data_IF_592634334861
#
_entry.id   IF_592634334861
#
_cell.length_a   1.000
_cell.length_b   1.000
_cell.length_c   1.000
_cell.angle_alpha   90.00
_cell.angle_beta   90.00
_cell.angle_gamma   90.00
#
_symmetry.space_group_name_H-M   'P 1'
#
loop_
_entity.id
_entity.type
_entity.pdbx_description
1 polymer ?
#
# COMPACT_ATOMS: atom_id res chain seq x y z
N UNK A 1 -0.40 0.92 8.42
CA UNK A 1 -0.65 1.54 6.97
C UNK A 1 0.68 2.13 6.61
N UNK A 2 1.25 1.80 5.75
CA UNK A 2 2.54 2.88 5.42
C UNK A 2 2.09 4.02 4.42
N UNK A 3 2.60 5.22 4.15
CA UNK A 3 2.18 6.12 3.23
C UNK A 3 0.07 6.38 3.66
N UNK A 4 -0.24 6.50 4.58
CA UNK A 4 -1.34 6.57 4.74
C UNK A 4 -2.30 7.51 5.33
N UNK A 5 -0.75 8.96 4.99
CA UNK A 5 -1.46 10.57 4.44
C UNK A 5 -2.16 11.46 3.58
N UNK A 6 -2.57 10.23 2.83
CA UNK A 6 -2.86 10.46 1.25
C UNK A 6 -3.41 9.22 0.35
N UNK A 7 -4.49 9.61 -0.19
CA UNK A 7 -4.48 8.91 -2.04
C UNK A 7 -5.09 7.76 -1.17
N UNK A 8 -4.55 6.60 -1.81
CA UNK A 8 -5.38 5.17 -1.62
C UNK A 8 -4.70 4.88 -0.24
N UNK A 9 -3.90 5.18 0.62
CA UNK A 9 -3.50 4.45 1.62
C UNK A 9 -4.48 5.20 2.88
N UNK A 10 -4.20 6.68 2.74
CA UNK A 10 -5.51 7.68 3.66
C UNK A 10 -6.76 6.54 3.62
N UNK A 11 -7.23 6.61 2.68
CA UNK A 11 -9.12 5.81 2.08
C UNK A 11 -9.06 4.47 2.62
N UNK A 12 -7.73 3.50 2.76
CA UNK A 12 -7.63 2.48 3.20
C UNK A 12 -8.06 2.65 4.65
N UNK A 13 -7.58 3.78 5.55
CA UNK A 13 -7.17 4.01 6.78
C UNK A 13 -8.81 4.04 7.13
N UNK A 14 -9.07 4.78 6.22
CA UNK A 14 -10.96 5.18 6.66
C UNK A 14 -12.09 4.06 6.56
N UNK A 15 -11.61 3.13 5.58
CA UNK A 15 -12.39 1.63 5.21
C UNK A 15 -12.07 0.95 6.71
N UNK A 16 -10.91 1.03 6.97
CA UNK A 16 -10.36 0.28 8.09
C UNK A 16 -10.67 0.53 9.32
N UNK A 17 -10.97 1.45 9.46
CA UNK A 17 -11.36 1.99 10.95
C UNK A 17 -13.36 2.16 10.98
N UNK A 18 -13.48 2.36 9.78
CA UNK A 18 -14.79 2.41 9.38
C UNK A 18 -15.61 0.46 9.90
N UNK A 19 -14.67 -0.54 9.36
CA UNK A 19 -14.78 -1.38 9.89
C UNK A 19 -14.25 -1.89 10.97
N UNK A 20 -13.98 -0.99 11.80
CA UNK A 20 -13.53 -1.56 13.60
C UNK A 20 -12.20 -1.65 13.74
N UNK A 21 -11.66 -1.62 12.89
CA UNK A 21 -10.15 -1.71 12.99
C UNK A 21 -9.61 -0.94 13.87
N UNK A 22 -8.38 -1.41 14.77
CA UNK A 22 -7.38 0.09 15.16
C UNK A 22 -6.47 0.39 13.99
N UNK A 23 -6.30 1.22 14.01
CA UNK A 23 -4.91 1.76 12.60
C UNK A 23 -4.43 2.73 12.93
N UNK A 24 -2.52 2.10 12.60
CA UNK A 24 -1.42 2.92 12.63
C UNK A 24 -1.19 3.79 11.02
N UNK A 25 -1.16 4.86 10.79
CA UNK A 25 -0.77 5.23 9.93
C UNK A 25 0.51 5.69 9.68
N UNK A 26 1.50 5.62 9.12
CA UNK A 26 2.43 6.08 8.47
C UNK A 26 2.76 7.19 7.68
N UNK A 27 3.63 8.00 7.59
CA UNK A 27 4.30 9.11 6.77
C UNK A 27 5.27 9.76 7.13
N UNK A 28 6.29 10.45 6.48
CA UNK A 28 7.79 11.01 6.25
C UNK A 28 7.66 12.37 7.44
N UNK A 29 6.46 12.96 7.11
CA UNK A 29 5.87 14.40 7.75
C UNK A 29 4.90 14.21 8.48
N UNK A 30 5.28 14.88 10.12
CA UNK A 30 4.42 15.18 11.16
C UNK A 30 3.74 15.90 10.76
N UNK A 31 3.37 17.15 9.43
CA UNK A 31 1.83 18.09 9.53
C UNK A 31 1.40 16.76 8.83
N UNK A 32 1.82 16.17 7.35
CA UNK A 32 0.53 15.43 7.20
C UNK A 32 0.00 14.33 7.73
N UNK A 33 0.70 13.93 8.71
CA UNK A 33 -0.14 13.18 9.54
C UNK A 33 -0.81 13.62 10.54
N UNK A 34 -0.50 15.04 11.18
CA UNK A 34 -1.37 15.47 11.45
C UNK A 34 -3.01 16.17 10.60
N UNK A 35 -2.87 16.54 9.41
CA UNK A 35 -3.41 17.32 8.97
C UNK A 35 -4.99 15.04 8.36
N UNK A 36 -3.89 14.44 8.87
CA UNK A 36 -4.47 13.16 7.58
C UNK A 36 -5.61 12.53 8.95
N UNK A 37 -4.76 12.62 10.16
CA UNK A 37 -5.34 12.40 11.25
C UNK A 37 -6.53 13.16 11.72
N UNK A 38 -6.55 14.44 11.46
CA UNK A 38 -7.51 15.48 12.09
C UNK A 38 -8.53 14.97 10.90
N UNK A 39 -8.37 15.14 10.37
CA UNK A 39 -9.64 14.63 8.81
C UNK A 39 -10.24 13.35 9.26
N UNK A 40 -9.65 11.85 9.46
CA UNK A 40 -9.98 11.22 10.02
C UNK A 40 -10.84 11.08 11.60
N UNK A 41 -10.89 11.67 12.02
CA UNK A 41 -11.07 11.59 14.10
C UNK A 41 -11.99 12.50 13.75
N UNK A 42 -12.63 13.40 12.18
CA UNK A 42 -13.81 14.41 12.44
C UNK A 42 -15.27 13.24 12.83
N UNK A 43 -14.93 11.61 12.63
CA UNK A 43 -15.85 10.71 12.47
C UNK A 43 -15.41 10.61 14.39
N UNK A 44 -16.55 10.79 15.53
CA UNK A 44 -15.87 10.62 16.97
C UNK A 44 -15.99 8.94 16.80
N UNK A 45 -16.43 7.95 15.76
CA UNK A 45 -16.21 6.90 16.13
C UNK A 45 -15.13 6.15 16.00
N UNK A 46 -13.82 7.00 15.42
CA UNK A 46 -12.56 6.46 15.08
C UNK A 46 -11.81 7.10 16.15
N UNK A 47 -12.29 7.89 17.36
CA UNK A 47 -11.25 7.91 18.30
C UNK A 47 -11.03 7.11 19.36
N UNK A 48 -9.69 6.89 19.44
CA UNK A 48 -8.68 5.97 20.20
C UNK A 48 -8.57 4.77 19.28
N UNK A 49 -9.41 4.63 18.25
CA UNK A 49 -8.55 3.45 17.21
C UNK A 49 -7.62 3.63 15.67
N UNK A 50 -7.62 5.14 16.20
CA UNK A 50 -6.39 5.66 15.21
C UNK A 50 -5.33 6.44 16.05
N UNK A 51 -3.76 6.06 15.45
CA UNK A 51 -2.72 5.95 15.54
C UNK A 51 -1.62 6.60 14.24
N UNK A 52 -0.64 7.93 14.68
CA UNK A 52 0.09 8.15 13.65
C UNK A 52 1.54 7.76 14.03
N UNK A 53 2.05 7.67 13.03
CA UNK A 53 3.53 6.88 13.51
C UNK A 53 4.73 7.78 12.37
N UNK A 54 5.80 8.91 12.38
CA UNK A 54 6.47 9.26 11.85
C UNK A 54 7.59 7.84 11.30
N UNK A 55 7.28 7.67 9.97
CA UNK A 55 8.88 6.41 9.34
C UNK A 55 8.66 6.83 8.10
N UNK A 56 9.87 6.63 8.00
CA UNK A 56 10.65 6.73 6.13
C UNK A 56 10.65 4.99 5.43
N UNK A 57 9.93 4.85 4.49
CA UNK A 57 10.49 3.50 4.22
C UNK A 57 12.01 3.53 3.60
N UNK A 58 12.37 4.11 3.70
CA UNK A 58 13.95 3.79 3.03
C UNK A 58 14.63 4.12 4.16
N UNK A 59 14.27 4.04 5.27
CA UNK A 59 15.00 3.91 6.55
C UNK A 59 15.07 2.64 7.38
N UNK A 60 15.29 1.29 6.59
CA UNK A 60 15.23 0.40 7.03
C UNK A 60 15.66 -0.14 8.33
N UNK A 61 17.21 0.95 8.61
CA UNK A 61 17.66 0.54 9.97
C UNK A 61 16.88 1.06 11.10
N UNK A 62 15.63 1.74 10.96
CA UNK A 62 15.48 2.07 12.09
C UNK A 62 13.72 1.07 12.39
N UNK A 63 13.48 0.41 11.21
CA UNK A 63 11.96 -0.32 11.61
C UNK A 63 11.99 -1.13 12.66
N UNK A 64 12.80 -1.34 13.09
CA UNK A 64 12.33 -2.31 14.58
C UNK A 64 12.04 -1.09 15.92
N UNK A 65 12.80 -0.11 15.60
CA UNK A 65 12.32 1.15 17.15
C UNK A 65 10.48 1.48 16.04
N UNK A 66 10.64 1.80 15.10
CA UNK A 66 9.19 2.22 14.60
C UNK A 66 8.45 1.04 14.47
N UNK A 67 8.24 -0.10 14.31
CA UNK A 67 7.51 -1.22 14.64
C UNK A 67 7.36 -1.34 16.23
N UNK A 68 8.13 -1.62 17.06
CA UNK A 68 7.88 -1.41 18.59
C UNK A 68 7.07 0.09 18.73
N UNK A 69 7.16 0.99 18.58
CA UNK A 69 6.40 2.32 18.55
C UNK A 69 5.29 2.06 18.29
N UNK A 70 4.25 1.59 17.17
CA UNK A 70 3.49 0.94 16.77
C UNK A 70 3.26 0.20 18.03
N UNK A 71 3.64 -0.89 18.26
CA UNK A 71 2.96 -1.96 18.97
C UNK A 71 2.43 -1.23 20.72
N UNK A 72 3.20 -0.28 20.67
CA UNK A 72 3.17 0.56 21.86
C UNK A 72 1.53 1.44 21.69
N UNK A 73 1.52 2.08 20.44
CA UNK A 73 0.81 3.15 20.04
C UNK A 73 -0.62 1.95 20.31
N UNK A 74 -0.76 0.88 19.54
CA UNK A 74 -1.92 0.08 19.28
C UNK A 74 -2.17 -0.63 21.13
N UNK A 75 -0.87 -1.20 21.42
CA UNK A 75 -1.26 -1.49 23.08
C UNK A 75 -2.15 -0.33 24.20
N UNK A 76 -1.62 0.65 23.49
CA UNK A 76 -2.72 1.88 24.75
C UNK A 76 -3.70 2.04 24.34
N UNK A 77 -4.18 1.24 23.26
CA UNK A 77 -5.54 1.90 22.32
C UNK A 77 -6.30 0.38 23.00
N UNK A 78 -5.74 -0.71 23.94
CA UNK A 78 -6.30 -1.66 24.07
C UNK A 78 -6.30 -3.43 23.02
N UNK A 79 -5.07 -3.07 22.18
CA UNK A 79 -5.08 -4.03 20.88
C UNK A 79 -3.54 -4.68 21.01
N UNK A 80 -3.69 -5.93 21.52
CA UNK A 80 -2.38 -6.73 21.91
C UNK A 80 -1.33 -7.23 21.35
N UNK A 81 -1.88 -7.02 19.67
CA UNK A 81 -0.94 -7.03 18.57
C UNK A 81 -1.26 -6.43 17.60
N UNK A 82 -0.58 -6.06 15.89
CA UNK A 82 -0.93 -5.75 14.93
C UNK A 82 -0.86 -7.13 14.46
N UNK A 83 -1.85 -7.63 13.69
CA UNK A 83 -2.28 -8.22 12.66
C UNK A 83 -2.05 -8.18 11.42
N UNK A 84 -1.84 -7.01 10.70
CA UNK A 84 -2.54 -6.38 9.45
C UNK A 84 -1.36 -5.50 9.02
N UNK A 85 -0.33 -5.60 7.83
CA UNK A 85 0.46 -4.97 7.38
C UNK A 85 -0.23 -4.28 6.12
N UNK A 86 -0.06 -3.21 5.75
CA UNK A 86 -0.47 -2.61 4.24
C UNK A 86 0.99 -2.08 3.98
N UNK A 87 1.52 -2.43 2.84
CA UNK A 87 2.39 -2.03 2.46
C UNK A 87 2.21 -0.58 1.04
N UNK A 88 1.58 0.45 1.45
CA UNK A 88 1.08 1.10 0.36
C UNK A 88 2.21 2.40 -0.04
N UNK A 89 3.37 2.57 1.09
CA UNK A 89 3.79 3.86 0.63
C UNK A 89 4.35 3.44 -1.18
N UNK A 90 4.50 4.62 -1.64
CA UNK A 90 5.50 4.63 -3.18
C UNK A 90 5.35 5.82 -3.12
N UNK A 91 6.13 6.28 -4.19
CA UNK A 91 6.86 7.30 -5.42
C UNK A 91 7.17 6.81 -6.80
N UNK A 92 6.84 7.47 -7.54
CA UNK A 92 7.09 7.55 -9.15
C UNK A 92 8.15 8.66 -9.32
N UNK A 93 8.80 7.46 -10.45
CA UNK A 93 10.36 8.11 -10.87
C UNK A 93 10.73 8.21 -12.30
N UNK A 94 11.76 8.42 -13.01
CA UNK A 94 11.65 8.96 -14.28
C UNK A 94 11.96 7.97 -15.52
N UNK A 95 11.91 7.46 -16.59
CA UNK A 95 11.66 6.25 -17.23
C UNK A 95 12.83 6.39 -18.23
N UNK A 96 13.59 5.36 -18.47
CA UNK A 96 14.64 5.76 -20.16
C UNK A 96 14.20 6.80 -20.68
N UNK A 97 15.02 7.03 -21.52
CA UNK A 97 16.56 7.09 -21.36
C UNK A 97 17.22 8.36 -20.32
N UNK A 98 15.93 8.86 -19.52
CA UNK A 98 16.62 10.09 -18.44
C UNK A 98 16.67 9.68 -17.04
N UNK A 99 16.26 8.47 -16.83
CA UNK A 99 16.49 7.82 -15.48
C UNK A 99 17.64 8.32 -15.14
N UNK A 100 18.35 8.99 -13.68
CA UNK A 100 19.42 9.46 -13.19
C UNK A 100 19.46 7.75 -11.78
N UNK A 101 20.52 7.68 -11.21
CA UNK A 101 20.96 6.71 -9.94
C UNK A 101 20.35 7.18 -9.47
N UNK A 102 19.86 8.44 -8.56
CA UNK A 102 19.37 8.76 -7.75
C UNK A 102 18.42 8.62 -7.34
N UNK A 103 17.47 9.41 -8.87
CA UNK A 103 15.98 8.82 -9.17
C UNK A 103 15.29 7.26 -8.95
N UNK A 104 16.59 6.58 -9.42
CA UNK A 104 16.31 5.00 -9.89
C UNK A 104 16.40 4.21 -8.39
N UNK A 105 17.09 4.70 -7.19
CA UNK A 105 17.75 4.29 -5.87
C UNK A 105 16.59 4.71 -5.24
N UNK A 106 15.97 6.26 -5.40
CA UNK A 106 14.81 6.72 -4.54
C UNK A 106 13.87 5.70 -4.42
N UNK A 107 13.20 5.18 -5.61
CA UNK A 107 12.08 4.86 -6.07
C UNK A 107 12.64 2.94 -5.53
N UNK A 108 13.47 2.46 -5.84
CA UNK A 108 13.55 1.10 -5.43
C UNK A 108 13.76 0.89 -3.92
N UNK A 109 14.24 2.12 -3.49
CA UNK A 109 14.29 2.36 -1.71
C UNK A 109 13.05 2.22 -1.22
N UNK A 110 12.06 3.05 -1.97
CA UNK A 110 10.52 3.08 -1.11
C UNK A 110 10.00 1.99 -1.11
N UNK A 111 10.01 1.62 -2.78
CA UNK A 111 8.61 0.85 -3.17
C UNK A 111 9.36 -0.54 -3.05
N UNK A 112 10.20 -1.08 -3.20
CA UNK A 112 10.44 -2.22 -3.36
C UNK A 112 11.64 -2.89 -1.65
N UNK A 113 12.63 -1.86 -1.65
CA UNK A 113 13.65 -2.66 -0.65
C UNK A 113 13.20 -2.39 0.82
N UNK A 114 12.29 -0.93 1.42
CA UNK A 114 11.31 -0.77 2.26
C UNK A 114 10.33 -2.00 2.38
N UNK A 115 9.78 -2.52 1.61
CA UNK A 115 8.57 -3.17 1.52
C UNK A 115 8.98 -4.70 1.91
N UNK A 116 10.21 -5.01 1.75
CA UNK A 116 10.57 -6.40 1.50
C UNK A 116 11.47 -6.16 3.13
N UNK A 117 11.91 -5.74 3.27
CA UNK A 117 12.44 -5.42 5.09
C UNK A 117 11.34 -5.81 6.29
N UNK A 118 10.27 -4.48 5.89
CA UNK A 118 9.23 -4.32 6.80
C UNK A 118 8.22 -5.91 6.63
N UNK A 119 8.32 -6.71 5.51
CA UNK A 119 7.43 -7.98 5.15
C UNK A 119 8.10 -9.04 6.07
N UNK A 120 9.49 -8.83 5.59
CA UNK A 120 10.31 -9.73 6.73
C UNK A 120 10.34 -9.46 8.04
N UNK A 121 10.25 -8.41 8.87
CA UNK A 121 10.64 -8.36 10.08
C UNK A 121 8.69 -8.32 10.57
N UNK A 122 7.96 -7.90 10.07
CA UNK A 122 6.01 -8.18 10.57
C UNK A 122 6.12 -9.44 10.31
N UNK A 123 6.32 -10.48 9.26
CA UNK A 123 6.05 -11.64 9.09
C UNK A 123 6.96 -12.55 10.29
N UNK A 124 8.16 -12.03 10.69
CA UNK A 124 9.18 -12.48 11.51
C UNK A 124 8.36 -12.47 13.13
N UNK A 125 7.44 -11.28 13.39
CA UNK A 125 6.66 -11.14 14.26
C UNK A 125 5.42 -11.77 14.36
N UNK A 126 4.77 -12.09 13.67
CA UNK A 126 3.39 -12.83 13.44
C UNK A 126 3.81 -14.25 13.43
N UNK A 127 4.77 -14.78 12.91
CA UNK A 127 5.20 -16.18 13.59
C UNK A 127 5.68 -16.73 14.36
N UNK A 128 6.54 -15.42 15.31
CA UNK A 128 7.01 -15.79 16.65
C UNK A 128 6.36 -15.48 17.57
N UNK A 129 5.00 -14.72 17.03
CA UNK A 129 3.65 -14.71 18.26
C UNK A 129 2.92 -15.23 18.28
N UNK A 130 2.61 -16.55 17.04
CA UNK A 130 1.36 -17.43 16.76
C UNK A 130 0.32 -16.64 16.37
N UNK A 131 0.40 -15.15 16.24
CA UNK A 131 -0.83 -14.41 15.58
C UNK A 131 -0.78 -14.87 13.64
N UNK A 132 -2.41 -15.34 13.34
CA UNK A 132 -2.60 -15.31 12.64
C UNK A 132 -2.53 -13.61 11.72
N UNK A 133 -2.45 -13.64 10.35
CA UNK A 133 -2.65 -12.13 10.01
C UNK A 133 -2.45 -12.28 8.61
N UNK A 134 -2.34 -11.19 7.58
CA UNK A 134 -2.30 -10.38 6.53
C UNK A 134 -1.23 -9.67 6.55
N UNK A 135 -0.79 -9.93 5.15
CA UNK A 135 -0.17 -8.69 4.39
C UNK A 135 -0.38 -8.05 3.21
N UNK A 136 -0.93 -7.49 2.96
CA UNK A 136 -1.28 -6.30 2.02
C UNK A 136 -0.37 -5.80 0.96
N UNK A 137 -0.24 -5.90 -0.21
CA UNK A 137 1.52 -5.32 -0.95
C UNK A 137 0.49 -4.12 -2.14
N UNK A 138 0.48 -2.97 -2.21
CA UNK A 138 -0.36 -2.34 -3.05
C UNK A 138 0.54 -2.40 -4.67
N UNK A 139 0.36 -3.25 -5.21
CA UNK A 139 0.88 -3.38 -6.80
C UNK A 139 0.73 -1.77 -7.54
N UNK A 140 0.67 -2.44 -8.71
CA UNK A 140 -0.09 -1.41 -9.98
C UNK A 140 -0.56 -2.14 -11.55
N UNK A 141 -1.05 -1.88 -12.27
CA UNK A 141 -0.93 -2.36 -13.84
C UNK A 141 -0.25 -2.51 -13.90
N UNK A 142 1.01 -1.40 -13.57
CA UNK A 142 2.41 -1.67 -14.13
C UNK A 142 2.94 -3.07 -13.77
N UNK A 143 2.76 -3.90 -13.05
CA UNK A 143 2.85 -5.21 -12.93
C UNK A 143 2.74 -6.33 -14.30
N UNK A 144 1.97 -5.60 -14.94
CA UNK A 144 1.70 -6.39 -16.20
C UNK A 144 2.03 -5.90 -17.64
N UNK A 145 3.16 -4.60 -17.05
CA UNK A 145 3.46 -4.29 -18.47
C UNK A 145 5.26 -4.12 -18.77
N UNK A 146 5.64 -4.20 -19.46
CA UNK A 146 7.28 -4.03 -20.00
C UNK A 146 7.75 -2.73 -19.25
N UNK A 147 8.76 -2.93 -18.48
CA UNK A 147 9.65 -2.44 -17.53
C UNK A 147 10.62 -1.20 -18.19
N UNK A 148 10.65 0.10 -18.36
CA UNK A 148 11.51 0.95 -18.75
C UNK A 148 11.98 1.98 -17.97
N UNK A 149 10.88 2.04 -16.56
CA UNK A 149 11.38 2.86 -15.26
C UNK A 149 11.52 1.94 -13.79
N UNK A 150 12.37 2.33 -13.34
CA UNK A 150 12.90 2.10 -11.60
C UNK A 150 11.33 1.44 -10.96
N UNK A 151 10.02 2.70 -10.97
CA UNK A 151 9.01 2.05 -10.75
C UNK A 151 8.10 0.84 -11.23
N UNK A 152 8.10 1.03 -12.41
CA UNK A 152 7.38 -0.48 -13.27
C UNK A 152 8.45 -1.61 -12.91
N UNK A 153 9.64 -1.49 -12.70
CA UNK A 153 10.36 -2.64 -12.22
C UNK A 153 10.51 -3.25 -10.64
N UNK A 154 10.19 -1.90 -9.60
CA UNK A 154 9.96 -1.76 -8.14
C UNK A 154 8.41 -3.01 -8.02
N UNK A 155 7.44 -2.76 -8.75
CA UNK A 155 5.71 -3.05 -9.20
C UNK A 155 6.08 -4.33 -9.66
N UNK A 156 6.64 -4.87 -10.52
CA UNK A 156 7.58 -6.64 -10.78
C UNK A 156 8.28 -6.71 -9.47
N UNK A 157 8.53 -6.09 -8.50
CA UNK A 157 9.24 -6.83 -7.61
C UNK A 157 8.03 -7.40 -6.59
N UNK A 158 7.12 -6.37 -6.26
CA UNK A 158 6.52 -6.62 -5.66
C UNK A 158 5.54 -7.66 -5.61
N UNK A 159 5.09 -7.90 -6.87
CA UNK A 159 4.51 -9.28 -7.42
C UNK A 159 5.00 -10.37 -7.00
N UNK A 160 6.26 -10.40 -7.37
CA UNK A 160 7.27 -11.73 -6.99
C UNK A 160 7.09 -11.67 -5.23
N UNK A 161 7.73 -10.56 -4.76
CA UNK A 161 8.12 -10.94 -3.22
C UNK A 161 6.55 -11.31 -2.43
N UNK A 162 5.16 -10.61 -3.18
CA UNK A 162 4.02 -11.14 -2.40
C UNK A 162 3.78 -12.81 -2.81
N UNK A 163 4.70 -13.44 -3.87
CA UNK A 163 3.78 -14.85 -4.19
C UNK A 163 5.05 -15.73 -3.15
N UNK A 164 6.49 -14.65 -2.93
CA UNK A 164 7.03 -15.58 -2.07
C UNK A 164 6.76 -15.25 -0.35
N UNK A 165 6.39 -14.42 0.07
CA UNK A 165 5.89 -14.92 1.59
C UNK A 165 4.76 -15.00 1.38
N UNK A 166 3.65 -15.17 0.33
CA UNK A 166 2.42 -16.17 0.49
C UNK A 166 3.19 -17.30 0.44
N UNK A 167 3.63 -18.02 0.11
CA UNK A 167 4.12 -19.52 -0.35
C UNK A 167 5.07 -19.84 1.39
N UNK A 168 5.53 -18.72 1.59
CA UNK A 168 6.67 -19.56 3.26
C UNK A 168 5.66 -18.74 4.62
N UNK A 169 4.64 -17.85 4.74
CA UNK A 169 3.66 -17.71 5.55
C UNK A 169 2.29 -18.39 5.74
N UNK A 170 1.97 -18.80 4.88
CA UNK A 170 0.85 -19.65 4.89
C UNK A 170 0.45 -20.74 5.85
N UNK A 171 2.06 -21.45 6.23
CA UNK A 171 1.71 -22.49 7.14
C UNK A 171 1.78 -21.68 8.62
N UNK A 172 1.41 -20.51 8.95
CA UNK A 172 1.67 -20.35 9.76
C UNK A 172 0.35 -18.84 10.23
N UNK A 173 -0.56 -19.20 9.45
CA UNK A 173 -1.84 -18.63 9.13
C UNK A 173 -2.19 -17.46 8.91
N UNK A 174 -1.06 -16.87 8.11
CA UNK A 174 -1.07 -15.65 7.59
C UNK A 174 -0.72 -15.64 6.45
N UNK A 175 -1.87 -14.64 5.64
CA UNK A 175 -2.13 -15.07 4.32
C UNK A 175 -1.69 -13.36 3.66
N UNK A 176 -0.64 -13.43 2.40
CA UNK A 176 -0.08 -12.34 1.63
C UNK A 176 -0.56 -12.44 0.17
N UNK A 177 -0.74 -11.12 -0.04
CA UNK A 177 -1.60 -10.67 -0.90
C UNK A 177 -1.69 -9.25 -1.78
N UNK A 178 -1.37 -9.28 -2.96
CA UNK A 178 -1.48 -7.58 -3.65
C UNK A 178 -3.00 -7.13 -3.95
N UNK A 179 -3.31 -5.86 -4.14
CA UNK A 179 -3.98 -5.29 -4.87
C UNK A 179 -2.80 -4.54 -5.90
N UNK A 180 -3.52 -4.38 -7.08
CA UNK A 180 -2.82 -4.00 -8.01
C UNK A 180 -3.55 -2.72 -9.04
N UNK A 181 -4.09 -1.27 -8.37
CA UNK A 181 -4.77 -0.26 -8.81
C UNK A 181 -4.07 0.29 -10.08
N UNK A 182 -5.00 0.59 -11.28
CA UNK A 182 -4.91 1.31 -12.41
C UNK A 182 -4.72 2.77 -11.97
N UNK A 183 -5.12 3.69 -13.07
CA UNK A 183 -5.18 5.00 -13.11
C UNK A 183 -6.28 5.38 -12.16
N UNK A 184 -5.87 5.62 -10.84
CA UNK A 184 -6.77 6.21 -9.26
C UNK A 184 -6.66 7.32 -9.29
N UNK A 185 -7.59 8.32 -9.17
CA UNK A 185 -7.70 9.31 -8.85
C UNK A 185 -7.25 9.66 -7.20
N UNK A 186 -6.13 10.25 -7.06
CA UNK A 186 -5.22 10.08 -6.27
C UNK A 186 -4.46 11.84 -6.84
N UNK A 187 -3.76 12.36 -5.56
CA UNK A 187 -3.08 13.58 -5.61
C UNK A 187 -1.84 13.00 -6.60
N UNK A 188 -1.37 11.97 -6.53
CA UNK A 188 -0.16 11.27 -6.87
C UNK A 188 -0.31 12.10 -8.76
N UNK A 189 -1.48 11.61 -9.54
CA UNK A 189 -2.16 11.50 -10.71
C UNK A 189 -3.12 12.99 -10.88
N UNK A 190 -3.96 13.62 -9.98
CA UNK A 190 -4.61 14.41 -10.39
C UNK A 190 -3.67 15.60 -9.92
N UNK A 191 -3.65 16.49 -10.62
CA UNK A 191 -2.98 18.44 -9.96
C UNK A 191 -4.16 18.70 -8.99
N UNK A 192 -4.09 19.27 -7.90
CA UNK A 192 -4.88 20.06 -7.22
C UNK A 192 -5.65 21.02 -7.99
N UNK A 193 -6.99 20.61 -7.34
CA UNK A 193 -8.55 21.31 -8.01
C UNK A 193 -8.35 20.51 -9.31
N UNK A 194 -8.78 19.74 -9.51
CA UNK A 194 -8.71 18.95 -10.70
C UNK A 194 -9.97 17.63 -9.91
N UNK A 195 -11.07 18.11 -9.99
CA UNK A 195 -12.24 17.51 -9.95
C UNK A 195 -12.75 16.18 -10.98
N UNK A 196 -12.03 16.49 -12.27
CA UNK A 196 -12.47 16.13 -13.31
C UNK A 196 -11.91 14.54 -13.50
N UNK A 197 -12.69 13.02 -12.81
CA UNK A 197 -12.28 12.20 -12.84
C UNK A 197 -12.42 11.20 -14.15
N UNK A 198 -12.67 11.71 -15.46
CA UNK A 198 -12.59 11.18 -16.59
C UNK A 198 -10.99 10.90 -17.56
N UNK A 199 -11.17 9.82 -17.74
CA UNK A 199 -9.98 9.21 -18.55
C UNK A 199 -10.22 8.53 -19.35
N UNK A 200 -10.17 8.75 -20.83
CA UNK A 200 -10.41 8.27 -21.75
C UNK A 200 -9.36 7.49 -22.13
N UNK A 201 -8.56 7.14 -21.98
CA UNK A 201 -7.54 6.02 -22.02
C UNK A 201 -7.76 4.83 -21.16
N UNK A 202 -8.93 4.75 -20.48
CA UNK A 202 -9.17 4.08 -19.55
C UNK A 202 -10.64 2.97 -19.92
N UNK A 203 -10.56 1.86 -20.20
CA UNK A 203 -11.55 1.32 -20.62
C UNK A 203 -13.17 1.76 -19.78
N UNK A 204 -13.21 1.41 -18.88
CA UNK A 204 -13.96 2.11 -17.63
C UNK A 204 -14.70 3.89 -18.41
N UNK A 205 -13.78 4.47 -19.03
CA UNK A 205 -14.19 6.16 -19.13
C UNK A 205 -13.57 6.48 -18.02
N UNK A 206 -13.09 6.27 -17.04
CA UNK A 206 -12.19 7.48 -16.09
C UNK A 206 -11.41 6.87 -15.06
N UNK A 207 -10.80 7.46 -14.50
CA UNK A 207 -10.02 7.03 -13.12
C UNK A 207 -10.87 6.54 -12.13
N UNK A 208 -10.45 5.15 -11.76
CA UNK A 208 -10.35 4.72 -10.29
C UNK A 208 -11.03 5.29 -9.32
N UNK A 209 -11.77 4.82 -8.05
CA UNK A 209 -11.64 5.95 -7.10
C UNK A 209 -10.60 5.62 -6.31
N UNK A 210 -10.07 6.02 -4.70
CA UNK A 210 -9.42 5.32 -3.75
C UNK A 210 -10.30 4.66 -2.97
N UNK A 211 -11.29 5.18 -3.23
CA UNK A 211 -12.65 4.17 -1.95
C UNK A 211 -12.84 3.02 -3.03
N UNK A 212 -12.92 2.72 -3.75
CA UNK A 212 -13.03 1.26 -4.83
C UNK A 212 -11.60 0.28 -4.23
N UNK A 213 -10.83 0.60 -4.32
CA UNK A 213 -9.27 0.27 -3.70
C UNK A 213 -9.67 0.03 -2.11
N UNK A 214 -9.81 0.86 -1.45
CA UNK A 214 -9.79 0.30 0.00
C UNK A 214 -11.23 -0.09 0.35
N UNK A 215 -12.20 -0.26 -0.70
CA UNK A 215 -12.82 -1.31 -0.54
C UNK A 215 -12.68 -3.03 -0.32
N UNK A 216 -11.97 -2.99 -1.53
CA UNK A 216 -11.67 -4.72 -1.47
C UNK A 216 -10.11 -4.63 -0.86
N UNK A 217 -9.30 -3.82 -0.30
CA UNK A 217 -8.37 -3.88 0.28
C UNK A 217 -9.08 -4.66 1.75
N UNK A 218 -10.23 -3.91 2.38
CA UNK A 218 -11.06 -4.85 3.42
C UNK A 218 -11.34 -6.21 3.08
N UNK A 219 -11.88 -6.30 2.13
CA UNK A 219 -12.41 -7.84 1.77
C UNK A 219 -10.74 -8.66 1.71
N UNK A 220 -9.96 -8.43 1.51
CA UNK A 220 -8.64 -9.01 0.83
C UNK A 220 -7.51 -9.43 2.68
N UNK A 221 -8.28 -8.28 3.64
CA UNK A 221 -7.67 -8.36 5.04
C UNK A 221 -8.27 -8.72 5.89
N UNK A 222 -9.81 -8.94 5.56
CA UNK A 222 -11.14 -9.95 6.26
C UNK A 222 -10.95 -10.93 5.75
N UNK A 223 -11.89 -11.94 6.89
CA UNK A 223 -12.48 -13.33 6.66
C UNK A 223 -12.90 -13.48 5.25
N UNK A 224 -13.09 -12.63 4.83
CA UNK A 224 -14.15 -12.84 3.57
C UNK A 224 -12.98 -13.08 2.19
N UNK A 225 -11.96 -12.73 2.54
CA UNK A 225 -10.56 -13.00 1.74
C UNK A 225 -9.45 -14.05 2.21
N UNK A 226 -10.35 -14.81 3.14
CA UNK A 226 -9.05 -15.71 3.68
C UNK A 226 -8.73 -16.80 2.46
N UNK A 227 -9.57 -17.27 1.52
CA UNK A 227 -8.68 -18.22 0.82
C UNK A 227 -7.92 -17.76 -0.68
N UNK A 228 -7.86 -16.49 -0.17
CA UNK A 228 -6.83 -15.62 -1.65
C UNK A 228 -5.66 -15.82 -0.58
N UNK A 229 -4.62 -16.25 -1.99
CA UNK A 229 -3.26 -16.54 -1.27
C UNK A 229 -2.44 -16.09 -2.27
N UNK A 230 -1.49 -15.27 -2.35
CA UNK A 230 -0.31 -15.01 -3.04
C UNK A 230 -0.99 -14.46 -4.73
N UNK A 231 -2.40 -14.40 -4.79
CA UNK A 231 -2.83 -13.65 -5.51
C UNK A 231 -2.43 -11.91 -5.57
N UNK A 232 -2.69 -11.20 -7.31
CA UNK A 232 -2.79 -10.09 -6.97
C UNK A 232 -4.07 -9.47 -7.74
N UNK A 233 -5.06 -8.89 -7.02
CA UNK A 233 -6.19 -8.79 -7.58
C UNK A 233 -6.04 -7.65 -8.17
N UNK A 234 -6.00 -7.15 -9.42
CA UNK A 234 -5.94 -6.51 -10.67
C UNK A 234 -7.00 -5.12 -10.62
N UNK A 235 -7.36 -4.38 -9.91
CA UNK A 235 -8.44 -3.33 -9.86
C UNK A 235 -7.82 -2.15 -10.66
N UNK A 236 -8.07 -1.99 -12.24
CA UNK A 236 -7.59 -1.33 -12.90
C UNK A 236 -8.53 -0.88 -14.09
N UNK A 237 -9.66 -0.97 -14.25
CA UNK A 237 -11.01 -0.48 -14.54
C UNK A 237 -11.04 -0.77 -16.28
N UNK A 238 -9.17 -2.03 -16.48
CA UNK A 238 -9.16 -2.74 -17.77
C UNK A 238 -8.51 -1.86 -18.54
N UNK A 239 -7.44 -0.99 -17.76
CA UNK A 239 -6.25 -0.83 -18.42
C UNK A 239 -5.25 -1.86 -17.93
N UNK A 240 -4.14 -2.05 -19.00
CA UNK A 240 -2.91 -3.29 -19.45
C UNK A 240 -3.56 -4.37 -18.91
N UNK A 241 -5.35 -4.82 -19.23
CA UNK A 241 -5.65 -5.84 -19.02
C UNK A 241 -6.18 -6.28 -19.86
N UNK A 242 -6.89 -5.25 -20.46
CA UNK A 242 -8.41 -5.37 -22.13
C UNK A 242 -7.30 -4.68 -22.70
N UNK A 243 -6.75 -3.61 -22.36
CA UNK A 243 -5.76 -2.58 -23.30
C UNK A 243 -4.67 -2.90 -23.14
N UNK A 244 -4.08 -2.89 -24.53
CA UNK A 244 -2.24 -2.87 -24.76
C UNK A 244 -1.46 -1.44 -25.03
N UNK A 245 -2.31 -0.88 -25.84
CA UNK A 245 -2.00 0.15 -26.60
C UNK A 245 -2.19 1.56 -25.64
N UNK A 246 -1.94 1.78 -24.37
CA UNK A 246 -2.71 2.73 -23.71
C UNK A 246 -0.86 3.80 -23.09
N UNK A 247 0.09 3.09 -23.98
CA UNK A 247 1.49 3.65 -23.47
C UNK A 247 2.08 3.40 -24.50
N UNK A 248 3.22 4.17 -24.98
CA UNK A 248 4.28 4.23 -25.80
C UNK A 248 5.63 4.22 -25.09
N UNK A 249 6.21 3.18 -25.78
CA UNK A 249 7.70 2.25 -24.61
C UNK A 249 8.32 2.89 -26.10
N UNK A 250 8.75 4.06 -25.44
CA UNK A 250 10.20 4.47 -26.67
C UNK A 250 11.93 4.52 -25.71
N UNK A 251 12.80 4.28 -26.26
CA UNK A 251 14.04 4.34 -25.69
C UNK A 251 14.72 5.19 -25.79
#
# INVERSE_FOLDING_TARGET
>A
ITGGTSGIGFHMAKAFLRSGAAVVITGRSEERLRLACGELNEDDHYKGRLFDLVMDNTRVDLFHDRFQKALDKVGSGGCPHIDILVNNAGVLGASMPNATEEAFDKVIDTNLKGVFFLSQLFGGYLKANKVEGNILNVGSSSCLRPATSAYTLSKWGIRGLTLGLAKSLAPYGVTVNGIAPGPTATPMLLKDGQDNITNKGNPIGRYALPEEIANMAVVLVSPMGRTIVGDMVYMTGGAATVTYDDMDYTF
#
